data_IF_006362440463
#
_entry.id   IF_006362440463
#
_cell.length_a   1.000
_cell.length_b   1.000
_cell.length_c   1.000
_cell.angle_alpha   90.00
_cell.angle_beta   90.00
_cell.angle_gamma   90.00
#
_symmetry.space_group_name_H-M   'P 1'
#
loop_
_entity.id
_entity.type
_entity.pdbx_description
1 polymer ?
#
# COMPACT_ATOMS: atom_id res chain seq x y z
N UNK A 1 11.87 -16.69 -3.79
CA UNK A 1 12.49 -17.32 -4.73
C UNK A 1 12.72 -17.23 -6.02
N UNK A 2 11.19 -16.28 -6.72
CA UNK A 2 11.41 -15.90 -8.16
C UNK A 2 12.65 -14.57 -8.23
N UNK A 3 13.20 -14.17 -7.07
CA UNK A 3 14.58 -13.17 -7.24
C UNK A 3 15.42 -13.51 -7.78
N UNK A 4 15.42 -14.34 -6.80
CA UNK A 4 17.09 -15.30 -6.15
C UNK A 4 17.15 -16.27 -7.49
N UNK A 5 16.22 -16.98 -7.77
CA UNK A 5 16.56 -17.94 -8.96
C UNK A 5 17.14 -16.86 -10.27
N UNK A 6 16.62 -16.00 -10.62
CA UNK A 6 16.98 -15.02 -11.99
C UNK A 6 18.14 -14.49 -11.61
N UNK A 7 18.39 -14.04 -10.21
CA UNK A 7 19.88 -13.61 -9.88
C UNK A 7 20.90 -14.93 -10.00
N UNK A 8 20.83 -15.75 -9.34
CA UNK A 8 21.78 -16.95 -9.70
C UNK A 8 21.76 -17.41 -11.08
N UNK A 9 20.83 -17.71 -11.79
CA UNK A 9 20.66 -17.85 -13.06
C UNK A 9 21.60 -16.72 -13.95
N UNK A 10 21.29 -15.68 -13.94
CA UNK A 10 22.60 -14.81 -14.23
C UNK A 10 24.04 -14.71 -13.81
N UNK A 11 24.17 -15.26 -12.30
CA UNK A 11 25.49 -15.71 -12.07
C UNK A 11 26.26 -16.58 -12.53
N UNK A 12 25.69 -17.43 -12.95
CA UNK A 12 25.74 -18.93 -13.43
C UNK A 12 26.53 -18.85 -14.98
N UNK A 13 25.83 -17.72 -15.42
CA UNK A 13 25.89 -17.29 -16.96
C UNK A 13 26.92 -16.06 -16.88
N UNK A 14 27.76 -15.60 -15.89
CA UNK A 14 28.79 -14.86 -15.73
C UNK A 14 28.47 -12.94 -16.40
N UNK A 15 26.57 -13.26 -15.87
CA UNK A 15 26.06 -11.79 -16.06
C UNK A 15 26.07 -10.91 -14.64
N UNK A 16 25.95 -9.99 -14.95
CA UNK A 16 25.83 -8.86 -13.31
C UNK A 16 23.91 -8.44 -13.43
N UNK A 17 23.96 -8.53 -11.93
CA UNK A 17 22.89 -7.82 -11.85
C UNK A 17 23.24 -6.43 -11.77
N UNK A 18 22.51 -5.22 -12.48
CA UNK A 18 22.68 -3.73 -12.17
C UNK A 18 21.91 -2.99 -11.87
N UNK A 19 20.72 -3.71 -11.98
CA UNK A 19 19.18 -2.50 -11.39
C UNK A 19 18.11 -3.79 -10.74
N UNK A 20 17.60 -3.50 -10.17
CA UNK A 20 16.69 -4.63 -9.77
C UNK A 20 15.16 -3.36 -9.03
N UNK A 21 14.23 -3.61 -9.79
CA UNK A 21 13.04 -3.08 -9.17
C UNK A 21 11.71 -3.57 -8.92
N UNK A 22 11.58 -3.77 -7.83
CA UNK A 22 10.41 -4.63 -7.40
C UNK A 22 8.72 -4.26 -6.79
N UNK A 23 7.61 -4.09 -6.97
CA UNK A 23 6.27 -3.50 -6.93
C UNK A 23 5.58 -4.90 -6.39
N UNK A 24 5.44 -4.87 -5.46
CA UNK A 24 3.91 -6.25 -4.95
C UNK A 24 2.75 -5.03 -4.35
N UNK A 25 1.63 -5.71 -4.33
CA UNK A 25 0.49 -5.05 -3.85
C UNK A 25 -0.73 -5.94 -3.57
N UNK A 26 -1.00 -6.25 -2.83
CA UNK A 26 -2.58 -7.27 -2.51
C UNK A 26 -3.62 -6.31 -2.54
N UNK A 27 -4.50 -6.21 -3.82
CA UNK A 27 -5.64 -5.61 -3.82
C UNK A 27 -7.31 -6.48 -4.04
N UNK A 28 -8.13 -5.85 -3.97
CA UNK A 28 -9.31 -6.58 -4.26
C UNK A 28 -9.04 -7.00 -6.23
N UNK A 29 -10.20 -7.83 -6.76
CA UNK A 29 -9.49 -8.19 -7.73
C UNK A 29 -10.73 -6.71 -8.73
N UNK A 30 -10.27 -6.53 -10.29
CA UNK A 30 -10.89 -4.85 -10.76
C UNK A 30 -12.39 -4.60 -10.53
N UNK A 31 -13.23 -6.10 -10.77
CA UNK A 31 -14.75 -6.00 -10.50
C UNK A 31 -15.71 -5.47 -8.84
N UNK A 32 -14.54 -6.03 -8.28
CA UNK A 32 -14.97 -5.16 -6.45
C UNK A 32 -13.98 -4.17 -5.87
N UNK A 33 -13.15 -3.64 -7.21
CA UNK A 33 -12.74 -2.29 -6.63
C UNK A 33 -13.43 -0.81 -6.61
N UNK A 34 -14.84 -0.90 -6.84
CA UNK A 34 -15.32 0.31 -6.74
C UNK A 34 -15.84 0.44 -5.53
N UNK A 35 -15.04 1.32 -4.52
CA UNK A 35 -14.47 1.61 -3.49
C UNK A 35 -13.35 3.22 -3.32
N UNK A 36 -14.46 4.30 -2.46
CA UNK A 36 -12.91 5.48 -2.69
C UNK A 36 -11.73 5.00 -2.47
N UNK A 37 -11.67 4.07 -1.73
CA UNK A 37 -10.13 3.29 -1.36
C UNK A 37 -9.80 2.98 -2.78
N UNK A 38 -10.34 2.34 -3.62
CA UNK A 38 -10.17 1.00 -4.27
C UNK A 38 -9.40 -0.05 -3.57
N UNK A 39 -9.41 0.12 -2.45
CA UNK A 39 -9.19 -0.97 -1.47
C UNK A 39 -9.91 -1.98 -0.93
N UNK A 40 -10.53 -3.13 -0.30
CA UNK A 40 -11.16 -4.08 0.13
C UNK A 40 -9.59 -4.75 1.72
N UNK A 41 -10.09 -5.13 2.32
CA UNK A 41 -9.50 -5.32 4.09
C UNK A 41 -9.80 -6.73 4.35
N UNK A 42 -9.09 -7.84 4.17
CA UNK A 42 -8.96 -9.52 4.62
C UNK A 42 -7.92 -9.30 6.44
N UNK A 43 -8.05 -8.48 6.84
CA UNK A 43 -7.48 -8.17 7.74
C UNK A 43 -7.25 -6.59 8.01
N UNK A 44 -7.22 -6.35 9.72
CA UNK A 44 -7.05 -4.86 10.10
C UNK A 44 -6.18 -4.11 9.38
N UNK A 45 -7.09 -2.77 8.45
CA UNK A 45 -6.39 -1.68 8.18
C UNK A 45 -5.01 -1.03 8.29
N UNK A 46 -4.68 -1.27 9.83
CA UNK A 46 -4.45 -0.17 10.31
C UNK A 46 -2.64 0.09 10.05
N UNK A 47 -2.20 -1.82 9.36
CA UNK A 47 -0.89 -1.89 9.14
C UNK A 47 -0.45 -1.33 7.65
N UNK A 48 -1.64 -1.37 6.89
CA UNK A 48 -1.38 -0.17 5.32
C UNK A 48 -1.86 0.78 5.36
N UNK A 49 -2.08 1.38 6.41
CA UNK A 49 -2.64 2.65 6.72
C UNK A 49 -1.33 3.55 7.29
N UNK A 50 -0.91 2.23 8.65
CA UNK A 50 -0.06 3.51 8.83
C UNK A 50 1.41 3.59 7.93
N UNK A 51 1.71 2.28 7.27
CA UNK A 51 2.84 2.66 6.24
C UNK A 51 2.67 3.91 5.04
N UNK A 52 1.89 4.06 5.17
CA UNK A 52 1.41 5.80 4.66
C UNK A 52 2.31 6.69 5.12
N UNK A 53 2.35 7.21 6.26
CA UNK A 53 3.25 7.66 7.09
C UNK A 53 4.91 7.31 7.12
N UNK A 54 4.98 6.09 6.75
CA UNK A 54 6.53 5.55 6.33
C UNK A 54 7.30 6.67 5.41
N UNK A 55 9.01 6.86 5.83
CA UNK A 55 9.74 7.71 4.78
C UNK A 55 9.82 5.79 4.19
N UNK A 56 11.03 6.59 2.85
CA UNK A 56 11.63 5.63 1.78
C UNK A 56 13.09 5.93 1.98
N UNK A 57 13.16 5.08 1.25
CA UNK A 57 15.66 5.54 1.29
C UNK A 57 15.64 4.14 -0.11
N UNK A 58 16.06 4.55 -1.05
CA UNK A 58 16.11 3.62 -2.31
C UNK A 58 17.10 3.84 -2.96
N UNK A 59 17.61 3.12 -4.15
CA UNK A 59 19.05 3.31 -4.58
C UNK A 59 18.65 3.40 -6.04
N UNK A 60 18.84 4.40 -6.71
CA UNK A 60 18.83 5.01 -8.44
C UNK A 60 19.34 5.34 -8.98
N UNK A 61 20.41 5.17 -10.07
CA UNK A 61 21.30 5.57 -10.88
C UNK A 61 22.26 5.55 -10.44
N UNK A 62 23.02 5.30 -9.23
CA UNK A 62 24.09 5.34 -8.47
C UNK A 62 23.54 6.02 -7.19
N UNK A 63 22.63 6.77 -6.72
CA UNK A 63 22.25 7.43 -5.91
C UNK A 63 21.64 7.18 -5.51
N UNK A 64 21.72 7.56 -3.52
CA UNK A 64 20.64 7.00 -2.59
C UNK A 64 19.29 8.23 -2.44
N UNK A 65 18.21 8.30 -2.78
CA UNK A 65 17.42 8.72 -2.83
C UNK A 65 16.81 8.42 -1.14
N UNK A 66 16.40 9.81 -0.43
CA UNK A 66 15.10 9.19 0.61
C UNK A 66 14.19 10.29 0.48
N UNK A 67 13.00 10.06 1.04
CA UNK A 67 11.80 10.67 0.94
C UNK A 67 11.52 10.53 2.65
N UNK A 68 11.26 11.51 3.66
CA UNK A 68 10.89 11.80 4.54
C UNK A 68 9.67 10.99 4.91
N UNK A 69 9.61 10.75 6.06
CA UNK A 69 8.65 10.29 7.00
C UNK A 69 6.74 11.16 6.74
N UNK A 70 5.78 10.74 6.42
CA UNK A 70 4.60 11.16 6.16
C UNK A 70 4.37 11.95 4.80
N UNK A 71 5.54 12.69 4.15
CA UNK A 71 6.04 12.52 2.93
C UNK A 71 5.48 11.07 1.45
N UNK A 72 5.27 10.07 1.31
CA UNK A 72 5.27 9.14 0.57
C UNK A 72 4.14 8.63 -0.45
N UNK A 73 3.41 9.44 -0.09
CA UNK A 73 1.96 9.68 -0.96
C UNK A 73 2.15 10.50 -1.86
N UNK A 74 3.14 12.04 -1.78
CA UNK A 74 3.15 12.88 -2.45
C UNK A 74 4.10 12.55 -3.88
N UNK A 75 4.95 11.27 -3.43
CA UNK A 75 5.89 10.96 -4.56
C UNK A 75 5.25 8.99 -5.58
N UNK A 76 4.24 9.56 -5.32
CA UNK A 76 3.55 8.30 -5.71
C UNK A 76 3.70 8.02 -7.24
N UNK A 77 3.65 7.47 -8.53
CA UNK A 77 3.92 7.34 -9.70
C UNK A 77 3.04 6.85 -10.21
N UNK A 78 2.19 7.35 -11.42
CA UNK A 78 1.35 5.80 -12.41
C UNK A 78 2.09 4.63 -12.93
N UNK A 79 1.81 4.20 -13.32
CA UNK A 79 2.51 2.46 -13.34
C UNK A 79 2.14 1.83 -14.37
N UNK A 80 2.75 1.35 -15.41
CA UNK A 80 2.24 0.05 -16.29
C UNK A 80 2.82 -1.18 -16.57
N UNK A 81 3.52 -1.24 -15.38
CA UNK A 81 3.98 -2.11 -14.86
C UNK A 81 3.54 -3.56 -15.24
N UNK A 82 2.20 -3.54 -15.00
CA UNK A 82 1.41 -4.87 -15.23
C UNK A 82 0.28 -4.33 -16.29
N UNK A 83 0.29 -4.69 -17.71
CA UNK A 83 -0.57 -4.17 -18.27
C UNK A 83 -2.14 -4.12 -18.10
N UNK A 84 -3.12 -4.16 -18.33
CA UNK A 84 -4.56 -3.80 -18.08
C UNK A 84 -4.70 -3.57 -16.58
N UNK A 85 -4.08 -3.18 -15.89
CA UNK A 85 -4.30 -2.96 -14.61
C UNK A 85 -4.26 -1.19 -14.38
N UNK A 86 -4.98 -0.46 -13.80
CA UNK A 86 -4.51 1.55 -13.72
C UNK A 86 -4.12 1.33 -12.22
N UNK A 87 -2.69 1.70 -12.42
CA UNK A 87 -2.25 1.41 -10.85
C UNK A 87 -1.31 2.53 -10.67
N UNK A 88 -1.00 2.90 -9.50
CA UNK A 88 0.13 3.83 -8.98
C UNK A 88 0.59 3.02 -7.94
N UNK A 89 2.26 3.52 -7.66
CA UNK A 89 3.48 2.92 -6.79
C UNK A 89 4.19 3.64 -6.29
N UNK A 90 4.67 3.39 -5.17
CA UNK A 90 5.63 4.05 -4.38
C UNK A 90 6.73 3.33 -3.26
N UNK A 91 7.73 4.17 -3.51
CA UNK A 91 8.88 2.72 -2.84
C UNK A 91 8.29 2.71 -1.32
N UNK A 92 8.91 1.49 -0.55
CA UNK A 92 8.50 1.14 0.68
C UNK A 92 9.62 1.35 1.64
N UNK A 93 9.51 1.84 2.45
CA UNK A 93 10.84 1.89 4.08
C UNK A 93 12.49 1.57 3.24
N UNK A 94 13.20 1.12 4.15
CA UNK A 94 14.90 0.96 3.23
C UNK A 94 14.87 -0.27 2.24
N UNK A 95 15.26 0.42 0.80
CA UNK A 95 15.51 -0.48 -0.51
C UNK A 95 17.17 -0.85 -0.15
N UNK A 96 17.58 -0.04 0.39
CA UNK A 96 19.77 -0.11 0.17
C UNK A 96 19.87 -0.93 0.86
N UNK A 97 19.59 -2.07 2.05
CA UNK A 97 19.56 -3.50 2.08
C UNK A 97 20.10 -4.21 1.44
N UNK A 98 19.28 -4.16 0.45
CA UNK A 98 18.89 -5.71 -0.36
C UNK A 98 19.78 -5.89 -1.45
N UNK A 99 20.60 -4.52 -1.68
CA UNK A 99 21.87 -4.76 -2.12
C UNK A 99 23.13 -5.81 -1.40
N UNK A 100 23.40 -6.22 -0.33
CA UNK A 100 23.90 -6.88 0.71
C UNK A 100 23.60 -8.13 0.57
N UNK A 101 21.47 -8.12 1.05
CA UNK A 101 20.97 -9.31 1.23
C UNK A 101 20.73 -9.93 0.59
N UNK A 102 20.95 -9.69 -1.01
CA UNK A 102 21.12 -10.65 -2.25
C UNK A 102 22.32 -10.65 -3.16
N UNK A 103 23.30 -9.96 -2.41
CA UNK A 103 24.68 -10.30 -3.12
C UNK A 103 24.62 -9.51 -4.09
N UNK A 104 24.62 -8.49 -4.30
CA UNK A 104 24.36 -7.35 -5.45
C UNK A 104 25.19 -6.85 -5.65
N UNK A 105 27.02 -6.53 -5.83
CA UNK A 105 27.33 -5.51 -5.96
C UNK A 105 27.21 -4.29 -6.29
N UNK A 106 26.94 -4.99 -7.63
CA UNK A 106 26.82 -3.94 -8.99
C UNK A 106 25.55 -3.38 -8.95
N UNK A 107 24.79 -3.39 -8.48
CA UNK A 107 23.42 -2.73 -8.16
C UNK A 107 24.05 -1.06 -8.48
N UNK A 108 23.56 -0.70 -9.63
CA UNK A 108 23.14 0.72 -9.66
C UNK A 108 21.62 1.28 -8.92
N UNK A 109 20.73 0.92 -9.29
CA UNK A 109 19.35 0.67 -8.90
C UNK A 109 19.12 -0.29 -8.15
N UNK A 110 18.24 0.29 -7.04
CA UNK A 110 17.32 -1.27 -6.18
C UNK A 110 16.19 -0.05 -5.52
N UNK A 111 14.69 -0.79 -6.15
CA UNK A 111 13.31 -0.04 -5.52
C UNK A 111 13.10 -1.27 -5.25
N UNK A 112 12.03 -1.57 -3.79
CA UNK A 112 11.24 -1.88 -3.37
C UNK A 112 10.08 -0.97 -3.23
N UNK A 113 8.97 -1.27 -3.70
CA UNK A 113 7.72 -0.58 -3.59
C UNK A 113 6.06 -1.61 -3.27
N UNK A 114 5.38 -0.62 -3.08
CA UNK A 114 4.30 -1.49 -3.05
C UNK A 114 2.87 -0.78 -4.64
N UNK A 115 2.02 -1.51 -4.67
CA UNK A 115 1.13 -1.30 -5.51
C UNK A 115 -0.22 -0.87 -5.10
N UNK A 116 -1.12 0.18 -5.96
CA UNK A 116 -2.24 0.21 -5.09
C UNK A 116 -2.79 0.56 -6.55
N UNK A 117 -4.42 0.92 -6.42
CA UNK A 117 -4.97 1.24 -8.00
C UNK A 117 -5.07 2.45 -7.81
N UNK A 118 -5.05 3.40 -9.07
CA UNK A 118 -4.80 4.77 -9.30
C UNK A 118 -5.61 5.25 -8.13
N UNK A 119 -5.76 6.54 -7.50
CA UNK A 119 -6.33 7.51 -6.78
C UNK A 119 -5.67 7.18 -5.22
N UNK A 120 -5.74 5.97 -4.96
CA UNK A 120 -5.55 5.31 -3.38
C UNK A 120 -4.84 6.37 -2.53
N UNK A 121 -4.25 7.14 -3.49
CA UNK A 121 -2.85 7.99 -2.45
C UNK A 121 -3.71 9.01 -2.59
N UNK A 122 -4.60 9.77 -3.50
CA UNK A 122 -5.20 10.97 -2.99
C UNK A 122 -6.14 10.94 -1.91
N UNK A 123 -7.17 9.79 -1.64
CA UNK A 123 -7.54 9.64 -0.47
C UNK A 123 -6.86 9.49 0.61
N UNK A 124 -5.56 9.32 0.89
CA UNK A 124 -5.05 8.74 1.87
C UNK A 124 -4.29 10.05 1.90
N UNK A 125 -4.10 10.90 1.23
CA UNK A 125 -3.66 12.43 1.80
C UNK A 125 -4.98 13.23 2.17
N UNK A 126 -5.61 12.87 1.91
CA UNK A 126 -7.27 13.68 2.58
C UNK A 126 -7.27 13.00 3.88
N UNK A 127 -7.15 11.97 4.32
CA UNK A 127 -6.76 10.91 5.60
C UNK A 127 -6.02 12.11 6.39
N UNK A 128 -4.64 12.01 5.86
CA UNK A 128 -3.48 12.47 6.22
C UNK A 128 -3.93 13.87 6.68
N UNK A 129 -4.09 15.19 5.86
CA UNK A 129 -4.73 16.20 6.38
C UNK A 129 -5.60 16.46 7.37
N UNK A 130 -6.53 14.96 7.41
CA UNK A 130 -7.40 15.77 8.54
C UNK A 130 -7.15 14.74 9.95
N UNK A 131 -5.92 14.58 10.23
CA UNK A 131 -4.90 14.02 11.20
C UNK A 131 -5.58 12.18 11.26
N UNK A 132 -6.46 11.40 10.18
CA UNK A 132 -7.16 10.33 10.20
C UNK A 132 -5.77 8.97 10.76
N UNK A 133 -4.80 9.90 10.42
CA UNK A 133 -3.76 8.33 10.53
C UNK A 133 -2.52 9.05 11.38
N UNK A 134 -3.30 9.27 12.56
CA UNK A 134 -2.21 9.88 13.30
C UNK A 134 -2.25 8.17 14.66
N UNK A 135 -1.16 7.91 15.62
CA UNK A 135 -0.99 7.19 16.06
C UNK A 135 -1.12 7.15 17.37
N UNK A 136 -1.15 9.21 17.93
CA UNK A 136 -1.14 9.41 19.32
C UNK A 136 -2.63 9.24 20.12
N UNK A 137 -2.44 8.71 20.87
CA UNK A 137 -3.74 8.90 22.11
C UNK A 137 -4.50 9.57 21.65
N UNK A 138 -5.66 9.34 21.25
CA UNK A 138 -7.32 11.18 21.95
C UNK A 138 -7.95 10.28 22.98
N UNK A 139 -8.37 11.52 23.71
CA UNK A 139 -9.15 11.32 24.79
C UNK A 139 -10.64 10.82 24.40
N UNK A 140 -11.10 10.62 23.32
CA UNK A 140 -12.44 10.24 22.93
C UNK A 140 -12.54 8.75 22.64
N UNK A 141 -11.90 8.02 23.52
CA UNK A 141 -11.90 6.79 23.76
C UNK A 141 -13.36 6.33 24.64
N UNK A 142 -13.71 4.95 24.04
CA UNK A 142 -15.10 4.62 25.00
C UNK A 142 -15.79 5.22 24.79
N UNK A 143 -16.43 6.15 24.45
CA UNK A 143 -18.16 6.63 24.10
C UNK A 143 -18.43 6.72 23.12
N UNK A 144 -19.96 6.38 22.51
CA UNK A 144 -20.31 6.23 21.33
C UNK A 144 -20.62 7.49 20.90
N UNK A 145 -20.14 7.73 19.55
CA UNK A 145 -19.81 9.13 19.07
C UNK A 145 -20.32 9.20 17.88
N UNK A 146 -21.21 9.90 16.85
CA UNK A 146 -21.49 9.55 15.62
C UNK A 146 -20.20 10.12 14.99
N UNK A 147 -20.01 9.86 13.77
CA UNK A 147 -18.92 10.12 13.02
C UNK A 147 -18.30 12.03 12.85
N UNK A 148 -19.62 12.25 12.65
CA UNK A 148 -19.69 13.55 11.90
C UNK A 148 -19.23 14.62 13.79
N UNK A 149 -19.53 14.07 14.80
CA UNK A 149 -19.43 14.40 15.83
C UNK A 149 -17.26 14.67 16.21
N UNK A 150 -17.43 13.17 16.08
CA UNK A 150 -16.29 12.45 16.46
C UNK A 150 -15.00 14.00 15.40
N UNK A 151 -15.38 13.79 13.94
CA UNK A 151 -14.69 14.95 13.31
C UNK A 151 -14.46 16.37 13.83
N UNK A 152 -15.76 16.66 14.25
CA UNK A 152 -15.97 17.81 14.56
C UNK A 152 -15.23 18.13 15.91
N UNK A 153 -14.98 17.17 16.82
CA UNK A 153 -14.21 17.64 17.86
C UNK A 153 -12.82 17.51 17.47
N UNK A 154 -12.50 16.25 16.53
CA UNK A 154 -10.78 16.25 16.29
C UNK A 154 -10.54 17.77 15.61
N UNK A 155 -11.46 18.02 14.68
CA UNK A 155 -11.04 19.50 13.89
C UNK A 155 -11.34 20.80 14.33
N UNK A 156 -11.84 20.79 16.04
CA UNK A 156 -11.93 21.81 16.64
C UNK A 156 -12.93 22.46 16.18
N UNK A 157 -14.55 22.20 15.29
CA UNK A 157 -15.37 22.91 14.70
C UNK A 157 -16.60 22.63 15.52
N UNK A 158 -17.74 23.41 15.52
CA UNK A 158 -19.69 22.52 15.52
C UNK A 158 -19.50 21.62 14.69
N UNK A 159 -20.44 20.81 15.09
CA UNK A 159 -21.04 19.62 14.49
C UNK A 159 -22.53 20.31 13.64
N UNK A 160 -22.14 21.37 13.51
CA UNK A 160 -23.08 22.05 12.13
C UNK A 160 -22.60 21.18 10.63
N UNK A 161 -23.40 20.44 10.40
CA UNK A 161 -23.29 19.70 8.63
C UNK A 161 -22.46 21.01 7.77
N UNK A 162 -22.59 22.60 7.71
CA UNK A 162 -22.16 23.06 6.95
C UNK A 162 -20.78 23.39 7.10
N UNK A 163 -20.27 23.88 8.93
CA UNK A 163 -19.37 24.46 8.98
C UNK A 163 -18.75 22.65 9.10
N UNK A 164 -18.96 21.80 9.50
CA UNK A 164 -17.96 20.59 9.55
C UNK A 164 -17.60 20.32 7.85
N UNK A 165 -18.66 20.22 7.02
CA UNK A 165 -18.00 20.25 5.32
C UNK A 165 -17.33 21.33 4.76
N UNK A 166 -17.43 22.55 5.06
CA UNK A 166 -16.94 23.64 4.53
C UNK A 166 -14.83 23.20 5.32
N UNK A 167 -14.96 23.32 6.91
CA UNK A 167 -13.75 22.82 7.32
C UNK A 167 -12.92 21.62 6.79
N UNK A 168 -13.95 20.54 6.54
CA UNK A 168 -12.82 19.47 5.69
C UNK A 168 -12.74 19.35 4.81
N UNK A 169 -13.87 20.51 3.72
CA UNK A 169 -13.08 20.89 2.44
C UNK A 169 -12.00 21.58 2.20
N UNK A 170 -11.96 22.32 3.02
CA UNK A 170 -10.94 23.06 3.27
C UNK A 170 -9.68 22.25 3.32
N UNK A 171 -9.49 21.66 4.28
CA UNK A 171 -8.46 20.93 4.90
C UNK A 171 -7.76 19.77 4.21
N UNK A 172 -9.01 19.51 2.92
CA UNK A 172 -8.28 18.27 2.08
C UNK A 172 -8.22 18.82 0.64
N UNK A 173 -7.86 20.34 1.23
CA UNK A 173 -7.23 21.26 -0.35
C UNK A 173 -7.93 21.53 -1.22
N UNK A 174 -9.47 21.67 -0.71
CA UNK A 174 -10.58 22.04 -2.19
C UNK A 174 -10.61 21.42 -3.07
N UNK A 175 -10.25 19.84 -2.84
CA UNK A 175 -10.30 18.48 -4.28
C UNK A 175 -11.49 18.08 -3.63
N UNK A 176 -12.36 18.11 -4.85
CA UNK A 176 -13.56 17.49 -4.61
C UNK A 176 -13.98 16.01 -4.60
N UNK A 177 -12.72 15.22 -5.54
CA UNK A 177 -12.89 13.82 -5.73
C UNK A 177 -12.54 13.41 -4.21
N UNK A 178 -11.60 14.49 -3.45
CA UNK A 178 -10.81 13.73 -2.18
C UNK A 178 -11.87 14.45 -1.02
N UNK A 179 -12.59 15.13 -1.53
CA UNK A 179 -13.92 15.47 -0.24
C UNK A 179 -14.48 14.58 -0.73
N UNK A 180 -15.29 14.38 -1.81
CA UNK A 180 -16.23 13.02 -1.61
C UNK A 180 -15.89 11.72 -1.23
N UNK A 181 -14.54 11.48 -1.39
CA UNK A 181 -14.33 9.66 -0.81
C UNK A 181 -14.32 10.14 0.49
N UNK A 182 -13.83 10.89 0.97
CA UNK A 182 -14.12 11.01 2.48
C UNK A 182 -15.59 10.81 3.03
N UNK A 183 -16.70 11.93 2.14
CA UNK A 183 -18.01 11.26 2.51
C UNK A 183 -18.26 9.96 2.37
N UNK A 184 -18.26 9.42 1.59
CA UNK A 184 -18.06 8.43 0.66
C UNK A 184 -17.77 7.05 1.36
N UNK A 185 -16.84 7.49 2.39
CA UNK A 185 -16.24 6.61 3.11
C UNK A 185 -17.24 6.59 4.86
N UNK A 186 -18.11 7.44 4.81
CA UNK A 186 -19.00 7.54 5.80
C UNK A 186 -18.67 8.64 6.64
N UNK A 187 -17.44 9.42 6.98
CA UNK A 187 -16.53 9.84 7.73
C UNK A 187 -16.99 11.25 8.48
N UNK A 188 -18.54 11.49 7.80
CA UNK A 188 -18.89 12.68 7.88
C UNK A 188 -20.23 12.28 8.25
N UNK A 189 -21.06 11.34 8.89
CA UNK A 189 -22.12 10.55 8.73
C UNK A 189 -22.60 10.83 10.40
N UNK A 190 -23.96 10.79 10.15
CA UNK A 190 -24.52 9.88 11.79
C UNK A 190 -23.94 8.55 12.16
N UNK A 191 -23.36 7.79 11.76
CA UNK A 191 -22.91 6.70 11.78
C UNK A 191 -22.13 6.47 13.28
N UNK A 192 -22.17 5.46 13.88
CA UNK A 192 -21.69 5.49 15.65
C UNK A 192 -20.36 5.14 15.09
N UNK A 193 -19.11 6.25 15.58
CA UNK A 193 -17.78 5.23 15.49
C UNK A 193 -17.31 4.57 16.58
N UNK A 194 -16.99 3.64 16.36
CA UNK A 194 -16.65 2.69 17.26
C UNK A 194 -14.66 3.29 17.82
N UNK A 195 -15.04 4.72 18.91
CA UNK A 195 -13.52 4.86 18.97
C UNK A 195 -12.76 4.17 19.58
N UNK A 196 -11.66 4.30 19.31
CA UNK A 196 -10.26 3.46 19.75
C UNK A 196 -9.21 4.15 19.95
N UNK A 197 -8.36 3.61 20.58
CA UNK A 197 -7.17 4.53 21.47
C UNK A 197 -6.71 5.29 20.48
N UNK A 198 -6.23 5.50 19.42
CA UNK A 198 -6.15 6.27 18.35
C UNK A 198 -6.59 6.68 16.87
N UNK A 199 -7.06 8.18 16.40
CA UNK A 199 -7.45 8.33 15.26
C UNK A 199 -7.06 6.95 14.27
N UNK A 200 -6.00 6.58 14.07
CA UNK A 200 -5.97 5.90 13.34
C UNK A 200 -6.77 4.35 13.56
N UNK A 201 -6.37 3.81 14.63
CA UNK A 201 -7.18 2.13 14.89
C UNK A 201 -8.40 2.37 15.09
N UNK A 202 -9.46 4.06 14.89
CA UNK A 202 -10.64 4.41 15.18
C UNK A 202 -11.22 3.94 13.46
N UNK A 203 -10.20 4.58 12.80
CA UNK A 203 -10.46 4.86 11.00
C UNK A 203 -10.28 3.12 11.14
N UNK A 204 -9.60 3.02 11.67
CA UNK A 204 -8.96 1.60 10.80
C UNK A 204 -9.91 0.32 11.21
N UNK A 205 -10.78 0.32 12.22
CA UNK A 205 -11.90 -0.33 12.80
C UNK A 205 -13.20 -0.24 12.25
N UNK A 206 -13.65 0.79 11.39
CA UNK A 206 -14.52 1.38 10.40
C UNK A 206 -14.62 1.16 8.81
N UNK A 207 -13.13 1.22 8.40
CA UNK A 207 -12.98 0.36 7.49
C UNK A 207 -12.90 -0.68 7.06
N UNK A 208 -12.53 -1.52 8.40
CA UNK A 208 -12.70 -3.07 8.08
C UNK A 208 -13.89 -3.41 7.96
N UNK A 209 -14.79 -2.97 8.08
CA UNK A 209 -16.24 -3.52 8.50
C UNK A 209 -16.63 -3.08 7.37
N UNK A 210 -16.64 -1.26 6.87
CA UNK A 210 -16.84 -0.95 5.43
C UNK A 210 -16.24 -1.46 4.11
N UNK A 211 -15.01 -1.76 3.92
CA UNK A 211 -14.57 -2.54 2.84
C UNK A 211 -13.81 -3.65 3.46
N UNK A 212 -14.31 -4.69 4.00
CA UNK A 212 -14.31 -5.60 4.02
C UNK A 212 -15.02 -6.46 2.27
N UNK A 213 -13.78 -7.79 2.47
CA UNK A 213 -14.21 -8.45 1.50
C UNK A 213 -15.97 -9.22 1.65
N UNK A 214 -16.80 -9.20 0.71
CA UNK A 214 -18.16 -9.69 0.69
C UNK A 214 -18.19 -11.30 0.25
N UNK A 215 -19.41 -12.13 0.39
CA UNK A 215 -19.18 -12.92 -0.09
C UNK A 215 -18.76 -13.71 -1.44
N UNK A 216 -18.36 -14.29 -2.25
CA UNK A 216 -17.51 -14.86 -3.37
C UNK A 216 -16.87 -13.50 -3.97
N UNK A 217 -16.34 -12.85 -3.26
CA UNK A 217 -15.65 -11.41 -4.22
C UNK A 217 -14.37 -12.03 -3.81
N UNK A 218 -13.06 -11.64 -4.89
CA UNK A 218 -12.16 -11.99 -5.05
C UNK A 218 -10.65 -11.24 -4.88
N UNK A 219 -9.86 -11.50 -4.30
CA UNK A 219 -8.51 -10.77 -4.09
C UNK A 219 -7.78 -10.77 -5.20
N UNK A 220 -6.63 -9.91 -5.17
CA UNK A 220 -5.74 -10.16 -6.34
C UNK A 220 -4.38 -9.69 -5.57
N UNK A 221 -3.17 -10.25 -5.95
CA UNK A 221 -1.45 -10.46 -5.45
C UNK A 221 -1.03 -9.77 -7.17
N UNK A 222 -0.92 -9.21 -6.95
CA UNK A 222 0.15 -8.40 -8.25
C UNK A 222 1.89 -8.04 -7.76
N UNK A 223 2.54 -8.83 -8.57
CA UNK A 223 4.00 -8.55 -8.21
C UNK A 223 4.69 -8.93 -9.74
N UNK A 224 5.54 -7.40 -9.48
CA UNK A 224 6.56 -7.26 -10.71
C UNK A 224 8.09 -7.01 -9.92
N UNK A 225 8.51 -7.85 -10.89
CA UNK A 225 10.08 -8.07 -10.95
C UNK A 225 10.26 -6.90 -12.18
N UNK A 226 11.56 -6.15 -12.20
CA UNK A 226 12.12 -5.44 -13.39
C UNK A 226 13.44 -5.82 -13.34
N UNK A 227 14.65 -6.90 -13.45
CA UNK A 227 15.96 -6.94 -13.12
C UNK A 227 16.84 -5.96 -15.06
N UNK A 228 17.67 -5.74 -14.65
CA UNK A 228 18.62 -4.81 -15.43
C UNK A 228 20.06 -5.83 -15.16
N UNK A 229 20.30 -6.43 -16.61
CA UNK A 229 21.57 -7.44 -16.34
C UNK A 229 22.11 -7.01 -17.36
N UNK A 230 23.43 -6.53 -17.37
CA UNK A 230 24.69 -6.90 -18.20
C UNK A 230 25.34 -7.87 -18.14
N UNK A 231 25.72 -8.54 -19.46
CA UNK A 231 26.47 -9.82 -19.91
C UNK A 231 28.10 -9.11 -20.03
N UNK A 232 29.20 -10.84 -19.89
CA UNK A 232 30.35 -10.18 -20.56
C UNK A 232 30.84 -9.65 -21.75
N UNK A 233 29.75 -9.99 -22.84
CA UNK A 233 29.93 -9.20 -23.98
C UNK A 233 29.21 -7.97 -24.05
N UNK A 234 29.15 -7.24 -22.92
CA UNK A 234 28.67 -5.92 -22.90
C UNK A 234 27.09 -5.72 -22.99
N UNK A 235 26.18 -6.60 -23.50
CA UNK A 235 24.84 -6.98 -24.27
C UNK A 235 24.10 -6.23 -22.64
N UNK A 236 23.24 -5.33 -22.85
CA UNK A 236 22.59 -4.93 -21.73
C UNK A 236 20.98 -5.93 -21.64
N UNK A 237 20.79 -6.29 -20.79
CA UNK A 237 19.09 -7.42 -20.93
C UNK A 237 18.29 -6.72 -20.01
N UNK A 238 16.83 -6.78 -20.32
CA UNK A 238 16.01 -6.08 -18.75
C UNK A 238 15.07 -7.61 -18.68
N UNK A 239 15.08 -8.26 -17.55
CA UNK A 239 14.06 -9.35 -17.10
C UNK A 239 12.91 -9.01 -16.90
N UNK A 240 11.75 -9.66 -17.02
CA UNK A 240 10.83 -9.09 -16.51
C UNK A 240 10.15 -10.38 -16.14
N UNK A 241 9.88 -10.41 -14.12
CA UNK A 241 8.99 -11.33 -13.62
C UNK A 241 7.59 -11.38 -12.92
N UNK A 242 7.02 -11.78 -13.39
CA UNK A 242 5.27 -11.19 -12.78
C UNK A 242 4.55 -12.10 -12.66
N UNK A 243 3.87 -12.36 -11.62
CA UNK A 243 2.72 -12.88 -10.48
C UNK A 243 1.67 -12.44 -10.46
N UNK A 244 0.67 -12.79 -11.03
CA UNK A 244 -0.88 -12.54 -11.10
C UNK A 244 -1.53 -13.53 -10.55
N UNK A 245 -2.01 -13.14 -9.62
CA UNK A 245 -3.24 -14.20 -8.51
C UNK A 245 -4.22 -13.78 -7.98
N UNK A 246 -5.62 -14.56 -8.64
CA UNK A 246 -6.70 -14.46 -8.33
C UNK A 246 -7.18 -15.11 -7.26
N UNK A 247 -7.64 -14.72 -6.12
CA UNK A 247 -8.73 -15.64 -5.48
C UNK A 247 -9.91 -17.07 -6.06
N UNK A 248 -9.58 -17.69 -5.51
CA UNK A 248 -10.35 -18.74 -6.26
C UNK A 248 -11.98 -18.96 -4.89
N UNK A 249 -12.48 -19.75 -5.27
CA UNK A 249 -14.04 -20.43 -4.67
C UNK A 249 -13.11 -21.31 -3.05
N UNK A 250 -12.04 -21.52 -2.61
CA UNK A 250 -11.59 -21.83 -1.52
C UNK A 250 -10.48 -21.38 -1.05
N UNK A 251 -9.73 -19.97 -1.12
CA UNK A 251 -8.55 -19.82 -0.86
C UNK A 251 -8.78 -17.92 -1.59
N UNK A 252 -8.36 -17.31 -0.59
CA UNK A 252 -8.21 -16.15 -1.44
C UNK A 252 -6.25 -16.04 -2.23
N UNK A 253 -5.84 -15.22 -2.97
CA UNK A 253 -4.64 -15.12 -3.61
C UNK A 253 -3.73 -14.72 -2.22
N UNK A 254 -3.69 -13.90 -1.14
CA UNK A 254 -2.95 -13.62 -0.25
C UNK A 254 -2.51 -14.49 0.29
N UNK A 255 -3.54 -15.33 0.71
CA UNK A 255 -3.92 -16.66 1.59
C UNK A 255 -2.90 -17.69 1.31
N UNK A 256 -3.49 -17.92 0.08
CA UNK A 256 -2.17 -19.15 -1.19
C UNK A 256 -0.66 -18.36 -0.75
N UNK A 257 -0.42 -17.69 -1.18
CA UNK A 257 0.99 -16.75 -1.31
C UNK A 257 1.76 -16.86 -0.32
N UNK A 258 1.32 -16.82 1.48
CA UNK A 258 1.56 -16.64 2.14
C UNK A 258 1.41 -17.92 3.02
N UNK A 259 0.50 -18.11 2.84
CA UNK A 259 0.54 -19.81 3.58
C UNK A 259 0.81 -20.90 3.02
N UNK A 260 1.25 -20.92 1.90
CA UNK A 260 1.56 -22.26 0.90
C UNK A 260 3.31 -22.31 1.44
N UNK A 261 3.85 -20.79 0.86
CA UNK A 261 5.13 -21.16 1.02
C UNK A 261 5.68 -21.12 2.65
N UNK A 262 4.61 -20.83 3.28
CA UNK A 262 5.49 -21.01 5.08
C UNK A 262 5.27 -22.27 5.51
N UNK A 263 4.05 -23.00 5.06
CA UNK A 263 3.82 -24.55 4.90
C UNK A 263 4.90 -25.17 4.38
N UNK A 264 5.09 -25.32 3.53
CA UNK A 264 6.44 -25.73 2.34
C UNK A 264 7.76 -25.62 3.30
N UNK A 265 7.82 -24.55 3.85
CA UNK A 265 8.94 -24.03 4.45
C UNK A 265 9.09 -24.87 6.03
N UNK A 266 8.06 -25.24 6.41
CA UNK A 266 8.21 -25.74 7.37
C UNK A 266 8.36 -27.55 7.54
N UNK A 267 7.66 -27.66 6.38
CA UNK A 267 7.86 -29.15 5.92
C UNK A 267 9.24 -29.99 5.62
N UNK A 268 10.09 -28.86 5.10
CA UNK A 268 11.09 -28.68 4.51
C UNK A 268 12.59 -29.41 5.47
N UNK A 269 11.80 -28.17 7.21
CA UNK A 269 13.03 -28.24 8.01
C UNK A 269 12.17 -28.90 9.16
N UNK A 270 10.98 -29.85 9.32
CA UNK A 270 10.75 -31.27 10.18
C UNK A 270 11.52 -32.55 9.38
N UNK A 271 11.29 -32.47 7.54
CA UNK A 271 11.71 -33.44 6.84
C UNK A 271 13.20 -34.07 7.13
#
# INVERSE_FOLDING_TARGET
>A
MTAMECFDDVKDHGGKVVSFVSYCGGLPAPEVADNPLRMKFSWSPRGVLSTTQNGAKYLENGEVKEIPAGQILHHVNATDFIPGFNLECYPNRDSTIYKDIYGLPDLHTMIRGSLRYRGYANVCIGLQSLGLLDLEEKSLTGQPVSWRNYMSTMLGCSSSKAELYNRVFKLVGEDEARFSAIKRLGLLSNEIAVAKSSPLDTLSHHLNEKLAFGSGERDLVLLRHEVGIEWPDNRKEKRRISLIAYGDSKYSAMSRLVGFPAGIGAKLVLD
#
